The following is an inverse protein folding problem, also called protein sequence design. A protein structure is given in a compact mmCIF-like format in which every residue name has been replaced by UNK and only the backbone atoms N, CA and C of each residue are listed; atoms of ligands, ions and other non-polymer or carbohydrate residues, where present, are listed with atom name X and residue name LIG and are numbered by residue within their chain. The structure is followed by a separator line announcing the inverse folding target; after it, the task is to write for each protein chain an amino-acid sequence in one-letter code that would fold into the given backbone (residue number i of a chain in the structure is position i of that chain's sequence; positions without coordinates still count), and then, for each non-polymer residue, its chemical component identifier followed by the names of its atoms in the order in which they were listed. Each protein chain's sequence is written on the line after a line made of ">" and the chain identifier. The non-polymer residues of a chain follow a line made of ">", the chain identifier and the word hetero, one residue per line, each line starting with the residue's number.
data_IF_836971643735
#
_entry.id   IF_836971643735
#
_cell.length_a   1.000
_cell.length_b   1.000
_cell.length_c   1.000
_cell.angle_alpha   90.00
_cell.angle_beta   90.00
_cell.angle_gamma   90.00
#
_symmetry.space_group_name_H-M   'P 1'
#
loop_
_entity.id
_entity.type
_entity.pdbx_description
1 polymer ?
#
# COMPACT_ATOMS: atom_id res chain seq x y z
N UNK A 1 -11.53 -13.81 -38.06
CA UNK A 1 -12.24 -12.53 -38.59
C UNK A 1 -12.78 -11.88 -37.30
N UNK A 2 -11.83 -10.91 -36.37
CA UNK A 2 -12.89 -10.46 -35.45
C UNK A 2 -13.84 -9.37 -36.00
N UNK A 3 -14.91 -9.63 -35.83
CA UNK A 3 -16.44 -8.41 -36.52
C UNK A 3 -16.28 -7.41 -35.45
N UNK A 4 -16.53 -6.53 -36.14
CA UNK A 4 -16.87 -5.38 -34.88
C UNK A 4 -17.78 -5.30 -34.12
N UNK A 5 -18.80 -6.76 -33.70
CA UNK A 5 -20.09 -6.55 -32.64
C UNK A 5 -19.26 -7.12 -31.74
N UNK A 6 -17.77 -8.21 -32.20
CA UNK A 6 -16.92 -8.84 -31.40
C UNK A 6 -16.25 -8.39 -30.63
N UNK A 7 -15.65 -7.23 -30.90
CA UNK A 7 -14.97 -5.97 -30.47
C UNK A 7 -15.69 -5.54 -29.25
N UNK A 8 -17.11 -4.79 -29.64
CA UNK A 8 -18.09 -4.48 -29.18
C UNK A 8 -18.66 -5.25 -27.66
N UNK A 9 -18.49 -6.21 -28.13
CA UNK A 9 -19.02 -6.84 -26.85
C UNK A 9 -18.27 -7.54 -25.82
N UNK A 10 -16.51 -7.45 -26.13
CA UNK A 10 -15.67 -7.64 -25.32
C UNK A 10 -15.42 -6.23 -24.91
N UNK A 11 -15.75 -5.21 -25.37
CA UNK A 11 -15.41 -3.67 -24.70
C UNK A 11 -16.75 -3.63 -23.48
N UNK A 12 -17.69 -3.98 -24.08
CA UNK A 12 -18.52 -3.65 -22.56
C UNK A 12 -18.45 -4.73 -21.77
N UNK A 13 -18.02 -6.17 -22.22
CA UNK A 13 -17.42 -6.88 -21.18
C UNK A 13 -16.25 -6.18 -20.15
N UNK A 14 -15.13 -6.06 -20.84
CA UNK A 14 -14.14 -5.77 -20.26
C UNK A 14 -14.41 -3.95 -19.27
N UNK A 15 -15.77 -3.31 -19.52
CA UNK A 15 -15.95 -2.02 -18.63
C UNK A 15 -16.92 -3.16 -17.53
N UNK A 16 -17.78 -3.93 -17.61
CA UNK A 16 -18.88 -4.10 -16.51
C UNK A 16 -17.84 -4.89 -15.56
N UNK A 17 -17.04 -5.49 -16.10
CA UNK A 17 -15.67 -6.12 -14.82
C UNK A 17 -14.81 -5.16 -14.53
N UNK A 18 -13.97 -4.08 -14.75
CA UNK A 18 -13.94 -3.00 -14.49
C UNK A 18 -14.67 -2.06 -13.32
N UNK A 19 -16.16 -1.91 -13.86
CA UNK A 19 -16.53 -1.27 -12.93
C UNK A 19 -17.14 -1.85 -11.42
N UNK A 20 -17.31 -3.75 -11.63
CA UNK A 20 -17.49 -4.22 -10.33
C UNK A 20 -16.32 -4.43 -9.76
N UNK A 21 -15.08 -4.43 -10.29
CA UNK A 21 -14.13 -3.97 -9.29
C UNK A 21 -14.24 -2.70 -8.56
N UNK A 22 -14.05 -1.87 -9.80
CA UNK A 22 -13.90 -0.06 -8.72
C UNK A 22 -15.28 -0.68 -7.81
N UNK A 23 -16.57 -0.71 -7.98
CA UNK A 23 -17.56 -1.07 -6.92
C UNK A 23 -17.04 -1.88 -5.19
N UNK A 24 -16.39 -3.01 -5.48
CA UNK A 24 -15.86 -3.68 -5.03
C UNK A 24 -15.04 -2.40 -3.24
N UNK A 25 -13.57 -2.17 -4.51
CA UNK A 25 -13.03 -1.55 -4.20
C UNK A 25 -13.57 -0.15 -2.97
N UNK A 26 -14.37 0.30 -3.71
CA UNK A 26 -15.10 1.36 -3.12
C UNK A 26 -15.73 1.04 -1.73
N UNK A 27 -16.75 0.31 -1.65
CA UNK A 27 -16.60 -0.39 -0.84
C UNK A 27 -16.02 -1.23 0.15
N UNK A 28 -15.24 -1.01 -0.06
CA UNK A 28 -13.75 -1.37 0.88
C UNK A 28 -13.40 -0.34 1.43
N UNK A 29 -13.07 0.54 0.80
CA UNK A 29 -12.42 1.45 1.46
C UNK A 29 -13.61 2.92 2.43
N UNK A 30 -15.13 2.88 1.81
CA UNK A 30 -15.77 3.36 2.90
C UNK A 30 -15.95 2.66 3.95
N UNK A 31 -15.86 1.32 4.00
CA UNK A 31 -15.88 0.64 5.03
C UNK A 31 -14.94 0.38 6.39
N UNK A 32 -13.65 0.74 5.38
CA UNK A 32 -12.60 0.81 6.29
C UNK A 32 -13.06 2.07 7.01
N UNK A 33 -13.23 3.56 5.83
CA UNK A 33 -13.35 4.89 6.52
C UNK A 33 -14.15 5.26 7.52
N UNK A 34 -15.37 4.25 7.46
CA UNK A 34 -16.20 4.48 8.05
C UNK A 34 -16.00 3.78 9.91
N UNK A 35 -14.98 2.73 9.53
CA UNK A 35 -14.63 2.04 10.85
C UNK A 35 -13.31 2.87 11.76
N UNK A 36 -12.65 3.47 11.22
CA UNK A 36 -11.42 4.50 11.67
C UNK A 36 -12.29 5.74 12.15
N UNK A 37 -13.57 6.15 11.46
CA UNK A 37 -13.48 7.65 11.79
C UNK A 37 -15.09 7.60 12.72
N UNK A 38 -15.27 6.10 13.01
CA UNK A 38 -16.20 5.93 14.27
C UNK A 38 -15.53 5.82 15.29
N UNK A 39 -14.35 5.43 14.95
CA UNK A 39 -13.75 4.91 16.51
C UNK A 39 -13.31 6.34 17.03
N UNK A 40 -12.67 7.56 16.27
CA UNK A 40 -12.48 8.74 16.72
C UNK A 40 -13.60 9.20 17.14
N UNK A 41 -14.53 9.46 16.46
CA UNK A 41 -15.79 9.99 17.47
C UNK A 41 -16.45 9.53 18.15
N UNK A 42 -16.21 7.88 18.63
CA UNK A 42 -16.29 7.64 19.53
C UNK A 42 -15.64 8.10 21.10
N UNK A 43 -14.07 8.37 20.53
CA UNK A 43 -12.90 8.89 21.83
C UNK A 43 -13.41 10.74 21.67
N UNK A 44 -13.61 11.23 21.11
CA UNK A 44 -14.13 12.60 21.38
C UNK A 44 -14.78 12.74 21.79
N UNK A 45 -16.63 12.12 21.80
CA UNK A 45 -17.59 12.40 22.57
C UNK A 45 -16.88 11.76 24.10
N UNK A 46 -16.44 10.67 23.90
CA UNK A 46 -15.96 10.61 25.60
C UNK A 46 -15.12 11.39 26.20
N UNK A 47 -14.11 11.95 25.52
CA UNK A 47 -13.25 12.96 25.96
C UNK A 47 -14.17 14.55 26.42
N UNK A 48 -15.23 14.86 25.43
CA UNK A 48 -16.23 15.87 25.91
C UNK A 48 -16.62 15.75 26.79
N UNK A 49 -17.57 14.65 27.27
CA UNK A 49 -18.28 14.23 27.78
C UNK A 49 -17.14 14.00 29.34
N UNK A 50 -16.05 13.79 29.42
CA UNK A 50 -15.71 13.76 30.61
C UNK A 50 -14.41 14.56 31.05
N UNK A 51 -14.24 15.79 30.59
CA UNK A 51 -13.55 17.02 30.66
C UNK A 51 -13.60 17.40 31.73
N UNK A 52 -14.83 17.52 32.41
CA UNK A 52 -15.41 18.56 33.30
C UNK A 52 -15.24 17.49 34.81
N UNK A 53 -14.98 16.58 34.79
CA UNK A 53 -14.50 15.16 35.95
C UNK A 53 -13.41 15.54 36.67
N UNK A 54 -12.94 14.84 37.90
CA UNK A 54 -11.92 15.14 38.77
C UNK A 54 -11.23 13.49 38.15
N UNK A 55 -10.15 13.58 37.14
CA UNK A 55 -9.72 12.11 36.54
C UNK A 55 -8.46 11.63 37.96
N UNK A 56 -9.00 10.54 38.31
CA UNK A 56 -7.43 9.56 39.13
C UNK A 56 -6.50 10.12 37.88
N UNK A 57 -5.10 9.48 38.51
CA UNK A 57 -4.02 9.27 37.74
C UNK A 57 -4.29 7.66 36.74
N UNK A 58 -4.73 7.17 37.25
CA UNK A 58 -5.10 5.85 36.85
C UNK A 58 -5.64 6.33 35.73
N UNK A 59 -6.99 6.75 36.18
CA UNK A 59 -8.08 6.84 34.59
C UNK A 59 -7.04 7.92 33.43
N UNK A 60 -6.21 8.41 34.09
CA UNK A 60 -5.39 9.26 32.36
C UNK A 60 -4.79 8.44 31.93
N UNK A 61 -4.11 8.06 32.62
CA UNK A 61 -3.37 6.78 32.20
C UNK A 61 -3.81 5.67 31.09
N UNK A 62 -4.92 5.20 31.51
CA UNK A 62 -5.53 4.35 30.51
C UNK A 62 -6.51 5.08 29.41
N UNK A 63 -7.04 6.55 29.57
CA UNK A 63 -7.29 7.61 28.47
C UNK A 63 -6.30 7.43 27.63
N UNK A 64 -4.77 7.51 27.98
CA UNK A 64 -3.69 7.79 27.23
C UNK A 64 -3.06 5.83 26.37
N UNK A 65 -3.41 5.23 27.14
CA UNK A 65 -3.20 4.17 26.33
C UNK A 65 -4.39 3.80 25.37
N UNK A 66 -5.27 3.99 25.54
CA UNK A 66 -6.79 4.04 24.39
C UNK A 66 -6.50 4.99 23.09
N UNK A 67 -5.94 6.23 23.49
CA UNK A 67 -5.63 7.24 22.78
C UNK A 67 -4.62 6.76 21.50
N UNK A 68 -3.61 5.90 22.56
CA UNK A 68 -2.29 5.26 21.61
C UNK A 68 -2.79 4.13 21.19
N UNK A 69 -4.13 3.55 20.96
CA UNK A 69 -4.39 2.11 20.86
C UNK A 69 -5.53 2.72 19.06
N UNK A 70 -6.18 3.48 19.36
CA UNK A 70 -6.78 4.32 18.44
C UNK A 70 -6.19 5.35 17.07
N UNK A 71 -4.97 5.38 17.66
CA UNK A 71 -3.74 6.02 16.79
C UNK A 71 -3.35 4.75 16.04
N UNK A 72 -3.38 4.09 16.54
CA UNK A 72 -2.19 2.95 15.77
C UNK A 72 -3.15 1.97 14.72
N UNK A 73 -4.78 2.16 15.10
CA UNK A 73 -5.75 0.88 14.61
C UNK A 73 -5.75 2.61 13.01
N UNK A 74 -5.89 4.07 13.54
CA UNK A 74 -5.63 4.88 12.53
C UNK A 74 -4.53 4.33 11.70
N UNK A 75 -3.54 4.26 12.31
CA UNK A 75 -2.41 4.36 10.94
C UNK A 75 -2.22 2.34 10.71
N UNK A 76 -2.29 1.38 11.04
CA UNK A 76 -2.92 0.30 10.23
C UNK A 76 -3.84 0.52 9.23
N UNK A 77 -4.96 1.40 9.18
CA UNK A 77 -5.59 1.57 7.97
C UNK A 77 -5.24 1.88 6.98
N UNK A 78 -4.14 3.38 6.92
CA UNK A 78 -3.19 3.49 5.61
C UNK A 78 -2.49 2.52 4.94
N UNK A 79 -2.07 1.58 6.27
CA UNK A 79 -1.44 0.31 5.65
C UNK A 79 -2.74 -0.74 4.78
N UNK A 80 -3.84 -0.68 5.61
CA UNK A 80 -5.38 -1.20 4.91
C UNK A 80 -5.11 -0.96 3.13
N UNK A 81 -5.24 0.68 2.96
CA UNK A 81 -5.22 0.47 1.72
C UNK A 81 -4.55 -0.09 0.81
N UNK A 82 -3.20 0.66 1.40
CA UNK A 82 -2.21 -0.39 0.48
C UNK A 82 -2.57 -2.04 0.02
N UNK A 83 -2.66 -2.55 0.71
CA UNK A 83 -3.36 -3.80 0.57
C UNK A 83 -4.32 -4.05 -0.05
N UNK A 84 -5.79 -3.32 0.33
CA UNK A 84 -6.73 -3.32 -0.55
C UNK A 84 -6.46 -2.67 -2.11
N UNK A 85 -5.96 -1.76 -2.48
CA UNK A 85 -5.47 -1.46 -3.89
C UNK A 85 -4.72 -2.82 -4.52
N UNK A 86 -3.63 -2.86 -3.80
CA UNK A 86 -3.60 -4.64 -4.51
C UNK A 86 -3.83 -6.01 -4.49
N UNK A 87 -5.46 -5.84 -3.87
CA UNK A 87 -6.14 -6.76 -3.65
C UNK A 87 -6.92 -6.88 -4.69
N UNK A 88 -7.19 -5.45 -4.68
CA UNK A 88 -8.26 -5.20 -5.93
C UNK A 88 -7.95 -5.11 -7.39
N UNK A 89 -7.11 -4.54 -7.25
CA UNK A 89 -6.39 -4.06 -9.19
C UNK A 89 -5.22 -4.97 -9.53
N UNK A 90 -5.62 -6.01 -10.14
CA UNK A 90 -4.91 -6.50 -10.88
C UNK A 90 -3.72 -6.28 -12.13
N UNK A 91 -4.05 -5.17 -12.22
CA UNK A 91 -2.95 -4.32 -13.39
C UNK A 91 -2.46 -3.66 -11.76
N UNK A 92 -2.51 -3.21 -11.18
CA UNK A 92 -1.66 -2.91 -10.35
C UNK A 92 -0.73 -3.94 -9.45
N UNK A 93 -1.35 -4.87 -9.08
CA UNK A 93 -0.26 -6.46 -9.06
C UNK A 93 0.92 -6.69 -9.87
N UNK A 94 0.05 -6.30 -11.27
CA UNK A 94 1.77 -6.87 -12.23
C UNK A 94 2.69 -5.79 -12.25
N UNK A 95 2.26 -4.42 -12.08
CA UNK A 95 2.80 -3.23 -12.10
C UNK A 95 4.03 -3.36 -10.53
N UNK A 96 3.32 -3.63 -9.67
CA UNK A 96 4.12 -4.08 -8.27
C UNK A 96 5.08 -5.09 -8.73
N UNK A 97 4.43 -5.99 -8.94
CA UNK A 97 5.56 -7.50 -9.41
C UNK A 97 6.89 -7.12 -10.39
N UNK A 98 6.43 -6.55 -11.60
CA UNK A 98 7.32 -5.89 -12.11
C UNK A 98 8.27 -4.72 -11.62
N UNK A 99 8.29 -3.63 -11.09
CA UNK A 99 8.53 -3.16 -10.23
C UNK A 99 9.99 -3.39 -9.29
N UNK A 100 9.57 -4.41 -8.74
CA UNK A 100 10.03 -5.14 -7.65
C UNK A 100 10.66 -6.38 -7.96
N UNK A 101 10.54 -6.98 -8.97
CA UNK A 101 11.17 -8.12 -9.25
C UNK A 101 12.39 -7.88 -10.47
N UNK A 102 12.00 -6.49 -11.78
CA UNK A 102 12.80 -6.02 -13.06
C UNK A 102 14.11 -5.31 -11.69
N UNK A 103 13.56 -4.48 -10.92
CA UNK A 103 14.93 -3.98 -10.27
C UNK A 103 15.59 -4.93 -9.69
N UNK A 104 15.61 -5.93 -8.96
CA UNK A 104 16.13 -6.85 -8.48
C UNK A 104 17.37 -7.37 -9.92
N UNK A 105 17.34 -7.50 -10.67
CA UNK A 105 18.24 -8.19 -11.95
C UNK A 105 18.90 -6.63 -12.30
N UNK A 106 18.15 -5.49 -12.56
CA UNK A 106 19.24 -4.58 -12.48
C UNK A 106 20.77 -4.21 -11.43
N UNK A 107 20.13 -4.25 -10.31
CA UNK A 107 21.21 -4.34 -9.20
C UNK A 107 21.52 -5.37 -9.09
N UNK A 108 21.50 -6.42 -9.63
CA UNK A 108 22.40 -7.52 -9.44
C UNK A 108 23.62 -7.81 -10.44
N UNK A 109 23.51 -7.15 -12.03
CA UNK A 109 24.21 -6.97 -12.95
C UNK A 109 24.77 -5.83 -12.95
N UNK A 110 24.58 -4.93 -12.37
CA UNK A 110 25.10 -3.28 -12.26
C UNK A 110 26.34 -3.59 -10.96
N UNK A 111 26.06 -4.57 -9.78
CA UNK A 111 27.23 -4.71 -9.46
C UNK A 111 28.03 -6.02 -9.65
N UNK A 112 28.05 -7.03 -10.36
CA UNK A 112 28.65 -7.70 -11.20
C UNK A 112 29.81 -6.45 -12.28
N UNK A 113 29.06 -5.86 -12.96
CA UNK A 113 30.15 -4.73 -13.57
C UNK A 113 30.92 -4.38 -12.86
N UNK A 114 31.31 -3.70 -12.03
CA UNK A 114 32.88 -2.91 -11.54
C UNK A 114 34.01 -3.95 -11.41
N UNK A 115 33.75 -5.20 -11.11
CA UNK A 115 34.75 -6.49 -11.08
C UNK A 115 35.42 -6.55 -12.26
N UNK A 116 34.59 -6.56 -13.31
CA UNK A 116 35.67 -7.11 -14.55
C UNK A 116 36.40 -6.01 -15.25
N UNK A 117 36.01 -4.46 -14.83
CA UNK A 117 37.35 -3.40 -15.61
C UNK A 117 38.59 -3.62 -14.36
N UNK A 118 38.87 -4.32 -13.61
CA UNK A 118 40.23 -4.22 -12.83
C UNK A 118 40.66 -5.53 -13.56
N UNK A 119 40.30 -6.38 -13.69
CA UNK A 119 41.30 -7.95 -14.42
C UNK A 119 41.67 -7.21 -15.69
N UNK A 120 41.35 -6.08 -16.50
CA UNK A 120 41.76 -5.71 -17.78
C UNK A 120 43.22 -4.40 -17.45
N UNK A 121 43.99 -5.10 -16.56
CA UNK A 121 45.55 -3.59 -16.71
C UNK A 121 46.65 -4.87 -17.37
N UNK A 122 46.75 -4.31 -18.40
CA UNK A 122 47.60 -5.40 -18.74
C UNK A 122 48.93 -5.04 -18.46
N UNK A 123 49.70 -5.83 -17.85
CA UNK A 123 50.80 -6.16 -17.46
C UNK A 123 51.74 -6.03 -18.51
N UNK A 124 52.23 -4.97 -18.96
CA UNK A 124 52.88 -4.96 -20.12
C UNK A 124 54.36 -3.60 -19.59
N UNK A 125 54.64 -3.72 -18.29
CA UNK A 125 55.16 -2.45 -18.41
C UNK A 125 56.79 -3.58 -17.02
N UNK A 126 57.13 -4.66 -17.28
CA UNK A 126 58.19 -4.88 -16.80
C UNK A 126 59.01 -5.90 -17.60
N UNK A 127 60.06 -4.69 -18.88
CA UNK A 127 61.02 -5.26 -20.14
C UNK A 127 61.42 -3.86 -20.33
N UNK A 128 62.55 -3.34 -19.25
CA UNK A 128 63.24 -2.30 -19.49
C UNK A 128 64.05 -1.68 -18.63
#
# INVERSE_FOLDING_TARGET
>A
MLTWHNLQSLWHEQRNRLQGEFNRMMLAEFGMIFLTTLSIVILNIYTLTTQSLVKSQLRIAQENLWSTVFNLVSFTSHVGYFYTYMIAFRVYRRNVRIALWCRRETRATAMEAPIRIIELAPTSLATL
#
